data_IF_129274969403
#
_entry.id   IF_129274969403
#
_cell.length_a   1.000
_cell.length_b   1.000
_cell.length_c   1.000
_cell.angle_alpha   90.00
_cell.angle_beta   90.00
_cell.angle_gamma   90.00
#
_symmetry.space_group_name_H-M   'P 1'
#
loop_
_entity.id
_entity.type
_entity.pdbx_description
1 polymer ?
#
# COMPACT_ATOMS: atom_id res chain seq x y z
N UNK A 1 7.69 2.49 31.22
CA UNK A 1 8.60 3.05 30.08
C UNK A 1 7.90 3.07 28.55
N UNK A 2 6.98 4.79 28.90
CA UNK A 2 6.07 4.60 28.08
C UNK A 2 6.42 5.28 26.86
N UNK A 3 6.83 4.42 25.94
CA UNK A 3 6.73 4.73 24.80
C UNK A 3 5.81 5.22 23.76
N UNK A 4 5.81 6.53 23.12
CA UNK A 4 5.16 7.56 22.66
C UNK A 4 3.86 6.67 21.73
N UNK A 5 2.88 5.99 22.09
CA UNK A 5 1.84 5.24 21.01
C UNK A 5 1.37 6.47 20.20
N UNK A 6 2.80 7.03 19.37
CA UNK A 6 2.04 7.86 18.97
C UNK A 6 1.83 7.81 17.20
N UNK A 7 0.67 7.82 16.78
CA UNK A 7 -0.01 7.14 15.60
C UNK A 7 0.89 5.46 15.19
N UNK A 8 -0.08 4.29 15.84
CA UNK A 8 0.33 3.11 15.27
C UNK A 8 0.63 3.14 13.75
N UNK A 9 1.32 3.79 13.52
CA UNK A 9 1.14 4.07 11.72
C UNK A 9 1.08 3.43 10.84
N UNK A 10 -0.66 2.72 9.95
CA UNK A 10 0.52 2.03 8.87
C UNK A 10 1.69 1.87 8.09
N UNK A 11 2.50 0.68 8.63
CA UNK A 11 3.71 0.71 8.46
C UNK A 11 4.10 -1.34 7.93
N UNK A 12 4.79 -1.12 6.84
CA UNK A 12 5.12 -2.51 5.89
C UNK A 12 5.98 -3.01 6.99
N UNK A 13 6.06 -3.79 7.68
CA UNK A 13 7.28 -4.67 8.37
C UNK A 13 8.19 -5.72 7.52
N UNK A 14 9.13 -5.95 7.26
CA UNK A 14 9.66 -6.72 6.31
C UNK A 14 10.66 -7.89 7.80
N UNK A 15 10.64 -8.71 7.30
CA UNK A 15 11.15 -10.06 8.60
C UNK A 15 12.74 -9.92 8.67
N UNK A 16 13.12 -8.76 7.88
CA UNK A 16 14.44 -8.04 7.82
C UNK A 16 14.82 -6.96 9.39
N UNK A 17 13.50 -6.60 9.53
CA UNK A 17 13.44 -5.64 10.76
C UNK A 17 13.08 -4.46 10.21
N UNK A 18 13.45 -4.01 8.57
CA UNK A 18 13.21 -2.93 8.15
C UNK A 18 11.48 -2.83 7.83
N UNK A 19 10.81 -1.26 7.68
CA UNK A 19 9.86 -0.69 7.30
C UNK A 19 9.43 -0.16 6.86
N UNK A 20 8.48 -0.24 6.16
CA UNK A 20 8.11 1.17 4.85
C UNK A 20 6.98 1.66 5.75
N UNK A 21 7.31 3.34 5.95
CA UNK A 21 5.69 3.76 6.98
C UNK A 21 4.94 4.69 5.21
N UNK A 22 3.79 4.26 5.91
CA UNK A 22 2.29 4.61 4.78
C UNK A 22 2.60 6.23 4.26
N UNK A 23 2.59 7.03 5.17
CA UNK A 23 2.99 8.38 4.96
C UNK A 23 4.01 8.15 3.43
N UNK A 24 5.14 7.52 3.31
CA UNK A 24 6.34 7.58 2.09
C UNK A 24 5.17 7.10 0.89
N UNK A 25 4.40 5.82 1.14
CA UNK A 25 3.64 5.54 0.31
C UNK A 25 2.23 6.35 -0.42
N UNK A 26 1.61 7.35 0.76
CA UNK A 26 1.06 8.34 0.13
C UNK A 26 1.74 9.30 -0.55
N UNK A 27 3.02 9.59 -0.60
CA UNK A 27 3.77 10.31 -1.46
C UNK A 27 3.98 9.59 -2.89
N UNK A 28 3.98 8.82 -2.88
CA UNK A 28 4.69 7.95 -4.38
C UNK A 28 2.71 8.30 -4.99
N UNK A 29 1.64 8.03 -4.26
CA UNK A 29 1.00 7.63 -4.80
C UNK A 29 0.22 9.21 -5.36
N UNK A 30 0.06 10.10 -4.19
CA UNK A 30 -0.19 11.77 -5.14
C UNK A 30 0.17 12.09 -5.95
N UNK A 31 1.36 11.37 -6.69
CA UNK A 31 1.55 11.96 -8.29
C UNK A 31 0.91 11.19 -9.20
N UNK A 32 -0.16 10.21 -8.31
CA UNK A 32 -0.53 9.70 -9.68
C UNK A 32 -2.39 9.81 -9.01
N UNK A 33 -2.36 10.67 -8.23
CA UNK A 33 -3.89 10.62 -7.31
C UNK A 33 -5.21 10.71 -8.66
N UNK A 34 -4.47 11.74 -9.80
CA UNK A 34 -5.87 11.85 -11.09
C UNK A 34 -6.12 10.60 -11.66
N UNK A 35 -5.02 9.26 -11.70
CA UNK A 35 -5.26 7.70 -12.22
C UNK A 35 -5.51 6.66 -11.00
N UNK A 36 -5.57 7.19 -9.85
CA UNK A 36 -5.68 6.02 -8.58
C UNK A 36 -6.86 6.78 -7.76
N UNK A 37 -8.03 5.93 -7.63
CA UNK A 37 -9.05 7.09 -6.88
C UNK A 37 -8.57 6.39 -5.37
N UNK A 38 -8.41 5.08 -5.12
CA UNK A 38 -7.74 4.76 -3.60
C UNK A 38 -6.64 3.34 -3.93
N UNK A 39 -6.25 3.45 -3.08
CA UNK A 39 -4.73 2.38 -2.77
C UNK A 39 -5.47 1.51 -1.48
N UNK A 40 -4.23 0.36 -1.19
CA UNK A 40 -4.60 -0.15 -0.29
C UNK A 40 -3.65 -1.65 0.00
N UNK A 41 -2.60 -1.23 0.76
CA UNK A 41 -1.52 -2.62 1.15
C UNK A 41 -2.12 -3.54 1.62
N UNK A 42 -1.93 -4.57 1.42
CA UNK A 42 -2.23 -5.62 2.17
C UNK A 42 -1.38 -6.78 2.34
N UNK A 43 -0.78 -6.27 3.45
CA UNK A 43 0.62 -7.56 4.21
C UNK A 43 -0.39 -9.16 4.24
N UNK A 44 0.44 -10.05 3.58
CA UNK A 44 0.03 -11.47 4.32
C UNK A 44 0.81 -12.08 5.02
N UNK A 45 0.70 -13.11 5.98
CA UNK A 45 1.72 -13.14 7.18
C UNK A 45 2.84 -13.96 6.36
N UNK A 46 2.60 -14.59 5.28
CA UNK A 46 4.03 -15.10 4.58
C UNK A 46 5.10 -13.99 4.18
N UNK A 47 4.61 -12.88 4.33
CA UNK A 47 5.59 -11.68 3.84
C UNK A 47 5.24 -11.31 2.85
N UNK A 48 4.39 -11.73 1.96
CA UNK A 48 3.67 -11.05 0.85
C UNK A 48 3.44 -10.05 0.87
N UNK A 49 3.50 -9.07 -0.08
CA UNK A 49 2.58 -7.74 -0.04
C UNK A 49 1.77 -7.59 -1.17
N UNK A 50 0.20 -7.11 -1.02
CA UNK A 50 -0.59 -7.29 -2.09
C UNK A 50 -0.80 -5.30 -1.83
N UNK A 51 -0.46 -4.80 -3.44
CA UNK A 51 -0.51 -3.57 -3.63
C UNK A 51 -2.34 -4.09 -4.16
N UNK A 52 -3.58 -3.33 -3.66
CA UNK A 52 -4.47 -3.18 -3.88
C UNK A 52 -4.84 -1.83 -4.67
N UNK A 53 -5.29 -1.52 -5.86
CA UNK A 53 -5.48 -0.19 -6.52
C UNK A 53 -6.94 0.02 -6.99
N UNK A 54 -7.51 1.03 -6.97
CA UNK A 54 -8.97 1.55 -7.77
C UNK A 54 -8.73 2.19 -8.63
N UNK A 55 -8.49 2.11 -9.86
CA UNK A 55 -8.26 2.88 -10.97
C UNK A 55 -9.34 4.16 -11.40
N UNK A 56 -8.94 5.03 -11.87
CA UNK A 56 -10.08 5.60 -11.58
C UNK A 56 -10.49 5.66 -12.94
N UNK A 57 -12.04 5.58 -13.12
CA UNK A 57 -12.70 4.80 -14.15
C UNK A 57 -12.63 6.50 -15.84
N UNK A 58 -11.49 7.13 -15.39
CA UNK A 58 -11.50 7.90 -16.64
C UNK A 58 -10.01 7.59 -17.17
N UNK A 59 -9.07 7.42 -16.32
CA UNK A 59 -7.81 6.44 -16.98
C UNK A 59 -7.91 4.86 -17.58
N UNK A 60 -8.37 5.21 -18.52
CA UNK A 60 -7.66 3.71 -19.06
C UNK A 60 -6.29 3.21 -19.63
N UNK A 61 -5.46 3.46 -18.65
CA UNK A 61 -3.97 3.38 -18.93
C UNK A 61 -3.44 2.54 -17.63
N UNK A 62 -3.07 1.28 -18.30
CA UNK A 62 -2.60 0.48 -17.25
C UNK A 62 -0.87 0.97 -16.78
N UNK A 63 -0.03 1.95 -17.55
CA UNK A 63 1.02 2.57 -17.93
C UNK A 63 1.08 3.39 -15.77
N UNK A 64 0.15 4.40 -15.70
CA UNK A 64 0.07 4.80 -14.52
C UNK A 64 0.29 3.91 -13.30
N UNK A 65 -0.78 2.79 -13.22
CA UNK A 65 -0.66 1.52 -12.59
C UNK A 65 0.71 1.22 -12.07
N UNK A 66 1.20 0.84 -13.33
CA UNK A 66 2.53 -0.06 -13.72
C UNK A 66 3.55 1.15 -12.81
N UNK A 67 3.55 2.04 -13.29
CA UNK A 67 4.21 2.75 -12.78
C UNK A 67 4.91 3.04 -11.12
N UNK A 68 3.53 3.28 -10.94
CA UNK A 68 3.10 2.92 -9.16
C UNK A 68 3.55 1.69 -9.08
N UNK A 69 2.99 0.85 -9.08
CA UNK A 69 3.58 -0.73 -8.82
C UNK A 69 5.04 -0.44 -9.03
N UNK A 70 5.52 -0.54 -9.68
CA UNK A 70 7.19 -0.72 -9.80
C UNK A 70 7.82 0.59 -9.22
N UNK A 71 7.49 1.61 -8.96
CA UNK A 71 7.71 2.20 -7.59
C UNK A 71 7.82 1.62 -6.42
N UNK A 72 6.64 0.90 -6.10
CA UNK A 72 6.48 0.03 -4.73
C UNK A 72 7.10 -1.15 -4.96
N UNK A 73 7.46 -1.75 -6.04
CA UNK A 73 8.48 -2.84 -5.90
C UNK A 73 9.35 -2.27 -6.04
N UNK A 74 10.16 -1.56 -6.35
CA UNK A 74 11.43 -1.13 -6.23
C UNK A 74 11.85 -1.10 -4.73
N UNK A 75 10.73 -0.15 -3.93
CA UNK A 75 11.12 0.65 -2.51
C UNK A 75 10.51 -0.98 -1.69
N UNK A 76 10.21 -2.08 -2.06
CA UNK A 76 10.29 -2.97 -1.40
C UNK A 76 11.60 -4.06 -1.53
N UNK A 77 11.96 -3.70 -3.24
CA UNK A 77 12.83 -4.61 -3.78
C UNK A 77 12.44 -6.07 -3.65
N UNK A 78 13.82 -6.75 -3.47
CA UNK A 78 13.56 -8.71 -3.46
C UNK A 78 13.24 -8.51 -1.99
N UNK A 79 12.45 -7.95 -1.22
CA UNK A 79 12.67 -8.07 0.63
C UNK A 79 11.94 -9.09 0.29
N UNK A 80 10.32 -8.75 -0.35
CA UNK A 80 8.95 -9.56 -0.11
C UNK A 80 8.49 -9.57 -1.72
N UNK A 81 7.65 -10.53 -1.42
CA UNK A 81 6.82 -10.77 -3.00
C UNK A 81 5.79 -9.29 -3.48
N UNK A 82 5.87 -9.03 -4.17
CA UNK A 82 4.75 -7.60 -4.52
C UNK A 82 3.84 -7.98 -5.62
N UNK A 83 2.38 -8.13 -5.37
CA UNK A 83 1.49 -8.78 -6.00
C UNK A 83 0.69 -7.42 -6.56
N UNK A 84 -0.05 -6.76 -7.37
CA UNK A 84 -0.76 -6.23 -7.97
C UNK A 84 -2.09 -6.55 -8.41
N UNK A 85 -3.10 -5.78 -7.34
CA UNK A 85 -4.80 -6.33 -7.17
C UNK A 85 -5.21 -5.17 -7.67
N UNK A 86 -5.77 -5.48 -8.78
CA UNK A 86 -7.08 -4.24 -9.37
C UNK A 86 -8.32 -4.83 -8.64
N UNK A 87 -8.79 -3.60 -7.76
CA UNK A 87 -10.28 -4.04 -7.42
C UNK A 87 -10.82 -2.44 -7.50
N UNK A 88 -12.59 -2.75 -7.97
CA UNK A 88 -13.31 -1.73 -8.05
C UNK A 88 -13.55 -0.87 -7.22
N UNK A 89 -13.47 -1.41 -5.76
CA UNK A 89 -13.19 -0.39 -4.36
C UNK A 89 -12.86 -0.56 -3.33
N UNK A 90 -12.51 -0.15 -2.66
CA UNK A 90 -11.63 -0.45 -1.16
C UNK A 90 -12.58 -0.37 0.08
N UNK A 91 -13.12 -1.05 0.96
CA UNK A 91 -13.89 -0.92 1.70
C UNK A 91 -13.08 0.26 2.93
N UNK A 92 -14.13 0.63 3.37
CA UNK A 92 -13.36 1.93 4.44
C UNK A 92 -13.46 1.43 5.51
N UNK A 93 -13.34 1.51 6.92
CA UNK A 93 -13.49 0.61 8.49
C UNK A 93 -13.63 1.88 9.14
N UNK A 94 -15.24 1.94 9.60
CA UNK A 94 -15.44 3.17 10.50
C UNK A 94 -15.06 4.63 10.35
N UNK A 95 -15.00 4.90 8.74
CA UNK A 95 -14.66 6.26 8.66
C UNK A 95 -13.38 6.34 9.04
N UNK A 96 -12.16 5.47 8.65
CA UNK A 96 -11.19 5.80 9.01
C UNK A 96 -10.28 5.25 7.86
N UNK A 97 -10.21 5.21 6.48
CA UNK A 97 -9.11 4.73 5.68
C UNK A 97 -7.92 4.29 6.02
N UNK A 98 -7.94 3.12 5.90
CA UNK A 98 -6.58 2.40 6.67
C UNK A 98 -5.71 2.18 5.26
N UNK A 99 -4.39 2.60 5.06
CA UNK A 99 -3.89 2.27 4.07
C UNK A 99 -2.68 1.47 4.06
N UNK A 100 -2.41 0.60 5.08
CA UNK A 100 -1.80 -1.11 5.12
C UNK A 100 -2.92 -1.38 6.04
N UNK A 101 -3.15 -2.85 5.33
CA UNK A 101 -3.77 -3.85 6.39
C UNK A 101 -2.84 -4.94 6.60
N UNK A 102 -2.92 -6.01 7.77
CA UNK A 102 -2.12 -7.06 7.61
C UNK A 102 -2.93 -8.28 8.07
N UNK A 103 -2.44 -9.56 7.50
CA UNK A 103 -3.53 -10.16 7.15
C UNK A 103 -3.25 -11.01 8.87
N UNK A 104 -4.35 -10.80 9.49
CA UNK A 104 -4.26 -11.37 11.03
C UNK A 104 -4.60 -12.98 11.39
N UNK A 105 -3.77 -13.65 12.16
CA UNK A 105 -3.81 -15.41 12.20
C UNK A 105 -5.35 -15.44 13.35
#
# INVERSE_FOLDING_TARGET
MDAVKGRTSDMIVFSDGSCIAGDYLTTIFDAYADSVQAFQVFQKLDGTVILRVVPTGIFQGDANIDAVFNGLKNLIGTRSNVLLERVSQIEHDHGKFRFILREKE
#
